data_IF_868605553625
#
_entry.id   IF_868605553625
#
_cell.length_a   1.000
_cell.length_b   1.000
_cell.length_c   1.000
_cell.angle_alpha   90.00
_cell.angle_beta   90.00
_cell.angle_gamma   90.00
#
_symmetry.space_group_name_H-M   'P 1'
#
loop_
_entity.id
_entity.type
_entity.pdbx_description
1 polymer ?
#
# COMPACT_ATOMS: atom_id res chain seq x y z
N UNK A 1 11.08 -29.51 0.59
CA UNK A 1 12.12 -28.78 0.15
C UNK A 1 11.89 -27.67 0.24
N UNK A 2 12.99 -26.89 1.42
CA UNK A 2 12.55 -25.18 2.04
C UNK A 2 13.39 -24.92 0.89
N UNK A 3 12.77 -23.29 0.17
CA UNK A 3 13.94 -22.59 0.11
C UNK A 3 14.49 -22.22 0.35
N UNK A 4 15.54 -22.14 0.20
CA UNK A 4 16.83 -20.79 1.33
C UNK A 4 16.39 -19.31 0.94
N UNK A 5 16.17 -18.81 1.72
CA UNK A 5 16.31 -17.55 1.97
C UNK A 5 16.48 -15.93 0.64
N UNK A 6 18.00 -16.29 0.14
CA UNK A 6 18.23 -15.20 -0.79
C UNK A 6 16.99 -16.21 -1.99
N UNK A 7 16.65 -17.38 -2.22
CA UNK A 7 16.17 -17.70 -3.29
C UNK A 7 14.65 -16.40 -3.14
N UNK A 8 14.11 -17.36 -2.15
CA UNK A 8 12.96 -16.16 -1.62
C UNK A 8 12.40 -15.20 -1.77
N UNK A 9 13.90 -14.48 -0.83
CA UNK A 9 13.80 -12.80 -1.09
C UNK A 9 14.04 -12.17 -2.99
N UNK A 10 15.30 -13.17 -3.29
CA UNK A 10 15.07 -12.85 -4.93
C UNK A 10 13.97 -12.62 -5.91
N UNK A 11 12.99 -13.90 -5.73
CA UNK A 11 11.78 -14.00 -6.45
C UNK A 11 10.53 -13.04 -5.75
N UNK A 12 10.42 -12.95 -4.31
CA UNK A 12 10.11 -11.61 -4.16
C UNK A 12 10.36 -10.35 -4.96
N UNK A 13 11.08 -9.97 -4.84
CA UNK A 13 11.83 -8.79 -5.37
C UNK A 13 11.25 -8.84 -7.02
N UNK A 14 11.31 -9.91 -7.64
CA UNK A 14 10.89 -10.18 -9.02
C UNK A 14 9.34 -10.07 -9.69
N UNK A 15 8.71 -10.45 -8.20
CA UNK A 15 7.12 -10.28 -8.31
C UNK A 15 6.72 -8.82 -7.92
N UNK A 16 7.82 -8.16 -7.11
CA UNK A 16 7.27 -6.90 -6.84
C UNK A 16 7.46 -5.68 -8.02
N UNK A 17 8.49 -6.27 -8.88
CA UNK A 17 8.85 -5.38 -10.47
C UNK A 17 7.51 -5.67 -11.10
N UNK A 18 6.56 -7.07 -11.46
CA UNK A 18 5.75 -7.84 -11.90
C UNK A 18 4.56 -6.75 -11.92
N UNK A 19 4.17 -6.89 -10.27
CA UNK A 19 3.16 -5.32 -9.81
C UNK A 19 3.28 -3.94 -10.22
N UNK A 20 4.72 -3.30 -9.94
CA UNK A 20 4.96 -2.12 -10.66
C UNK A 20 4.66 -2.21 -12.19
N UNK A 21 5.55 -3.27 -12.63
CA UNK A 21 4.70 -2.96 -14.24
C UNK A 21 3.39 -2.96 -14.70
N UNK A 22 2.76 -3.79 -13.29
CA UNK A 22 0.96 -3.88 -14.16
C UNK A 22 0.70 -2.60 -13.98
N UNK A 23 1.05 -1.72 -12.36
CA UNK A 23 0.49 -0.63 -12.52
C UNK A 23 0.69 0.45 -13.17
N UNK A 24 1.87 0.57 -14.36
CA UNK A 24 2.26 1.33 -15.46
C UNK A 24 0.94 0.95 -16.23
N UNK A 25 0.29 0.09 -16.30
CA UNK A 25 -0.76 0.05 -17.94
C UNK A 25 -1.94 -0.03 -17.02
N UNK A 26 -2.40 -0.68 -15.60
CA UNK A 26 -3.75 -0.52 -14.76
C UNK A 26 -4.55 0.67 -15.08
N UNK A 27 -5.97 0.44 -15.29
CA UNK A 27 -7.21 1.47 -14.67
C UNK A 27 -6.37 2.34 -13.86
N UNK A 28 -6.32 0.99 -12.50
CA UNK A 28 -5.92 1.30 -11.02
C UNK A 28 -4.41 1.28 -10.62
N UNK A 29 -3.83 2.47 -10.80
CA UNK A 29 -2.20 1.63 -10.44
C UNK A 29 -2.04 1.15 -8.79
N UNK A 30 -3.01 1.68 -8.01
CA UNK A 30 -2.89 1.73 -6.28
C UNK A 30 -2.75 0.48 -5.84
N UNK A 31 -3.34 -0.41 -6.67
CA UNK A 31 -3.58 -2.02 -6.09
C UNK A 31 -2.21 -2.88 -6.09
N UNK A 32 -1.55 -2.73 -7.61
CA UNK A 32 -0.71 -3.42 -7.76
C UNK A 32 0.56 -2.32 -7.20
N UNK A 33 0.49 -1.64 -6.62
CA UNK A 33 1.54 -0.90 -5.85
C UNK A 33 1.63 -1.28 -4.82
N UNK A 34 0.50 -0.78 -4.10
CA UNK A 34 0.80 -2.06 -2.35
C UNK A 34 1.27 -3.28 -2.72
N UNK A 35 0.76 -4.27 -3.60
CA UNK A 35 1.17 -5.37 -3.76
C UNK A 35 2.82 -5.13 -3.77
N UNK A 36 3.58 -4.84 -4.83
CA UNK A 36 4.79 -4.17 -4.87
C UNK A 36 5.34 -4.22 -3.73
N UNK A 37 4.68 -2.68 -2.75
CA UNK A 37 5.62 -2.37 -1.24
C UNK A 37 5.57 -3.61 -0.17
N UNK A 38 4.80 -4.43 -0.50
CA UNK A 38 4.30 -5.58 0.40
C UNK A 38 5.29 -6.44 0.33
N UNK A 39 6.16 -7.16 -0.98
CA UNK A 39 6.43 -7.98 -1.52
C UNK A 39 7.99 -7.69 -1.51
N UNK A 40 8.57 -6.38 -1.56
CA UNK A 40 9.50 -5.77 -0.99
C UNK A 40 9.76 -5.67 0.69
N UNK A 41 9.04 -5.45 1.30
CA UNK A 41 9.31 -5.15 2.55
C UNK A 41 9.54 -6.65 3.05
N UNK A 42 8.60 -7.24 2.32
CA UNK A 42 8.97 -8.49 2.97
C UNK A 42 10.45 -9.38 2.30
N UNK A 43 11.16 -9.30 1.55
CA UNK A 43 11.99 -9.68 0.69
C UNK A 43 13.26 -8.72 1.75
N UNK A 44 13.31 -7.36 2.11
CA UNK A 44 13.94 -6.64 2.81
C UNK A 44 14.14 -7.36 4.06
N UNK A 45 13.00 -7.98 4.88
CA UNK A 45 13.30 -8.07 5.88
C UNK A 45 14.10 -10.03 5.99
N UNK A 46 13.39 -10.73 4.60
CA UNK A 46 14.20 -12.03 4.47
C UNK A 46 15.67 -11.94 4.71
N UNK A 47 15.85 -11.23 3.16
CA UNK A 47 17.92 -10.43 2.75
C UNK A 47 17.96 -9.07 2.77
N UNK A 48 18.30 -8.66 3.98
CA UNK A 48 18.70 -6.49 3.84
C UNK A 48 19.47 -6.45 2.98
N UNK A 49 20.81 -7.49 2.92
CA UNK A 49 21.90 -6.75 1.58
C UNK A 49 21.78 -7.25 0.16
N UNK A 50 19.95 -7.54 0.34
CA UNK A 50 19.98 -8.04 -1.24
C UNK A 50 19.73 -7.42 -2.24
N UNK A 51 20.15 -5.50 -2.24
CA UNK A 51 20.68 -4.66 -3.15
C UNK A 51 22.20 -4.59 -3.16
N UNK A 52 23.28 -5.23 -2.69
CA UNK A 52 24.25 -5.56 -2.92
C UNK A 52 24.59 -6.78 -3.79
N UNK A 53 23.84 -7.99 -3.60
CA UNK A 53 23.88 -9.08 -4.17
C UNK A 53 23.65 -8.90 -5.88
N UNK A 54 22.53 -8.18 -5.86
CA UNK A 54 21.33 -8.17 -6.73
C UNK A 54 21.05 -6.64 -7.37
N UNK A 55 22.37 -6.04 -7.89
CA UNK A 55 22.23 -4.47 -8.51
C UNK A 55 21.37 -3.84 -9.26
N UNK A 56 20.87 -5.17 -10.39
CA UNK A 56 20.27 -4.95 -11.36
C UNK A 56 18.73 -5.16 -11.36
N UNK A 57 18.63 -5.55 -10.21
CA UNK A 57 16.93 -5.64 -9.82
C UNK A 57 17.21 -4.65 -8.68
N UNK A 58 18.15 -3.53 -7.94
CA UNK A 58 17.48 -2.80 -7.27
C UNK A 58 17.23 -1.32 -8.28
N UNK A 59 18.52 -1.64 -9.57
CA UNK A 59 18.15 -0.36 -10.14
C UNK A 59 16.58 -0.58 -10.80
N UNK A 60 16.25 -1.65 -11.55
CA UNK A 60 14.85 -1.52 -12.17
C UNK A 60 13.66 -1.49 -11.02
N UNK A 61 14.03 -1.66 -9.92
CA UNK A 61 13.00 -1.39 -8.49
C UNK A 61 12.82 -0.10 -8.35
N UNK A 62 13.78 0.91 -8.68
CA UNK A 62 13.79 2.02 -8.62
C UNK A 62 13.62 2.83 -9.91
N UNK A 63 13.29 2.60 -10.90
CA UNK A 63 13.19 2.66 -12.04
C UNK A 63 11.74 2.86 -11.67
N UNK A 64 11.20 1.84 -11.95
CA UNK A 64 9.35 1.14 -11.88
C UNK A 64 8.74 2.03 -11.12
N UNK A 65 9.54 2.38 -9.16
CA UNK A 65 9.07 3.01 -8.44
C UNK A 65 8.76 4.66 -8.74
N UNK A 66 9.58 4.91 -8.81
CA UNK A 66 9.86 6.09 -9.68
C UNK A 66 8.75 6.52 -11.00
N UNK A 67 8.62 5.88 -11.76
CA UNK A 67 7.98 5.60 -12.96
C UNK A 67 6.32 5.64 -12.85
N UNK A 68 6.02 4.97 -11.70
CA UNK A 68 4.85 5.00 -11.51
C UNK A 68 3.67 5.97 -10.56
N UNK A 69 5.08 6.64 -9.87
CA UNK A 69 4.71 7.34 -8.62
C UNK A 69 3.44 8.56 -8.81
N UNK A 70 3.40 9.08 -9.75
CA UNK A 70 2.19 10.17 -10.63
C UNK A 70 1.31 9.37 -10.48
N UNK A 71 1.08 8.13 -10.79
CA UNK A 71 -0.15 7.07 -11.61
C UNK A 71 -0.99 6.49 -10.05
N UNK A 72 0.37 6.51 -9.12
CA UNK A 72 -0.76 6.04 -7.55
C UNK A 72 -0.85 7.20 -6.83
N UNK A 73 -0.13 8.50 -6.97
CA UNK A 73 -0.39 9.48 -6.34
C UNK A 73 -1.92 10.59 -7.04
N UNK A 74 -1.88 10.45 -8.13
CA UNK A 74 -3.39 10.46 -9.01
C UNK A 74 -4.28 9.82 -8.78
N UNK A 75 -4.19 8.55 -8.42
CA UNK A 75 -5.35 7.45 -7.94
C UNK A 75 -5.93 7.40 -6.48
N UNK A 76 -5.02 8.33 -5.91
CA UNK A 76 -5.40 8.34 -4.51
C UNK A 76 -5.58 9.82 -3.84
N UNK A 77 -5.98 10.95 -4.96
CA UNK A 77 -5.90 11.90 -4.65
C UNK A 77 -6.96 12.78 -4.12
N UNK A 78 -6.44 13.31 -2.54
CA UNK A 78 -7.91 13.84 -2.07
C UNK A 78 -7.53 12.84 -0.80
N UNK A 79 -6.96 11.54 -0.72
CA UNK A 79 -7.12 11.21 0.22
C UNK A 79 -5.55 10.81 1.09
N UNK A 80 -4.60 11.27 0.08
CA UNK A 80 -3.16 10.69 0.88
C UNK A 80 -2.59 12.14 -0.28
N UNK A 81 -1.98 12.91 0.53
CA UNK A 81 -0.81 13.84 -0.05
C UNK A 81 0.09 13.22 -1.34
N UNK A 82 0.63 14.00 -2.44
CA UNK A 82 1.56 13.13 -3.26
C UNK A 82 2.92 13.27 -2.96
N UNK A 83 3.20 13.60 -2.08
CA UNK A 83 4.21 14.29 -1.46
C UNK A 83 4.63 12.67 -0.46
N UNK A 84 4.00 12.49 0.36
CA UNK A 84 4.02 11.06 0.99
C UNK A 84 3.65 9.91 0.33
N UNK A 85 3.09 10.14 -0.50
CA UNK A 85 2.52 8.46 -1.83
C UNK A 85 4.76 8.73 -2.62
N UNK A 86 5.06 9.71 -3.02
CA UNK A 86 6.39 9.91 -3.67
C UNK A 86 7.47 9.40 -2.74
N UNK A 87 7.44 9.64 -1.01
CA UNK A 87 8.31 9.59 -0.11
C UNK A 87 8.61 7.90 0.13
N UNK A 88 6.74 7.63 -0.09
CA UNK A 88 6.82 5.88 0.59
C UNK A 88 7.50 5.48 -0.37
N UNK A 89 6.90 5.40 -1.97
CA UNK A 89 7.30 4.57 -3.08
C UNK A 89 8.87 4.67 -2.96
N UNK A 90 9.90 5.89 -2.56
CA UNK A 90 11.22 6.02 -2.69
C UNK A 90 11.62 5.07 -1.34
N UNK A 91 11.05 5.49 -0.52
CA UNK A 91 11.51 4.26 0.52
C UNK A 91 11.34 2.87 0.27
N UNK A 92 10.31 2.28 -0.51
CA UNK A 92 10.50 1.03 -0.57
C UNK A 92 11.52 0.88 -1.58
N UNK A 93 11.44 1.69 -2.82
CA UNK A 93 12.97 0.79 -3.80
C UNK A 93 14.13 1.41 -3.23
N UNK A 94 14.43 2.46 -1.55
CA UNK A 94 15.71 2.42 -0.97
C UNK A 94 15.44 1.16 -0.32
N UNK A 95 14.76 0.26 0.39
CA UNK A 95 14.96 -1.14 0.64
C UNK A 95 16.26 -1.81 -0.04
N UNK A 96 16.24 -1.86 -1.65
CA UNK A 96 17.35 -2.42 -2.08
C UNK A 96 18.48 -1.62 -2.88
N UNK A 97 18.05 0.23 -2.70
CA UNK A 97 19.45 0.70 -3.64
C UNK A 97 20.08 1.78 -2.60
N UNK A 98 19.41 1.73 -1.49
CA UNK A 98 20.48 2.13 -0.53
C UNK A 98 20.99 1.23 0.51
N UNK A 99 22.34 1.20 0.66
CA UNK A 99 23.63 0.98 1.18
C UNK A 99 22.88 0.94 2.91
N UNK A 100 23.71 -0.24 3.40
CA UNK A 100 22.84 -0.44 4.60
C UNK A 100 23.67 0.39 5.66
N UNK A 101 22.63 1.19 6.36
CA UNK A 101 22.58 2.12 7.25
C UNK A 101 21.76 1.73 8.42
N UNK A 102 22.08 2.28 9.56
CA UNK A 102 20.76 3.00 10.60
C UNK A 102 19.17 3.31 10.28
N UNK A 103 18.82 3.29 9.21
CA UNK A 103 17.72 3.94 8.56
C UNK A 103 17.41 2.64 8.18
N UNK A 104 17.90 1.54 8.08
CA UNK A 104 17.18 0.51 6.77
C UNK A 104 15.49 0.12 7.88
N UNK A 105 15.53 0.28 9.18
CA UNK A 105 14.40 -0.19 9.91
C UNK A 105 12.85 1.04 9.64
N UNK A 106 13.62 2.35 9.53
CA UNK A 106 12.74 3.03 8.90
C UNK A 106 12.94 3.08 7.57
N UNK A 107 12.99 3.17 7.08
CA UNK A 107 12.49 2.33 5.39
C UNK A 107 11.98 1.42 5.71
N UNK A 108 11.74 0.30 6.03
CA UNK A 108 10.77 -0.83 6.04
C UNK A 108 9.44 -0.50 6.99
N UNK A 109 9.64 0.35 7.50
CA UNK A 109 8.07 0.95 8.64
C UNK A 109 7.67 2.13 7.57
N UNK A 110 8.36 2.88 6.51
CA UNK A 110 7.50 4.02 6.13
C UNK A 110 6.78 3.37 4.67
N UNK A 111 7.68 2.22 4.22
CA UNK A 111 7.35 1.48 2.98
C UNK A 111 5.71 0.62 3.85
N UNK A 112 6.07 0.01 4.58
CA UNK A 112 5.03 -0.63 5.01
C UNK A 112 3.37 0.32 5.73
N UNK A 113 4.08 1.66 6.41
CA UNK A 113 2.86 2.31 6.35
C UNK A 113 2.14 2.95 5.38
N UNK A 114 3.16 3.38 3.79
CA UNK A 114 2.27 4.02 2.50
C UNK A 114 1.61 2.81 2.08
N UNK A 115 2.26 1.90 2.01
CA UNK A 115 1.02 0.49 1.89
C UNK A 115 -0.18 0.08 2.49
N UNK A 116 -0.53 0.64 3.87
CA UNK A 116 -1.57 0.40 4.61
C UNK A 116 -2.37 1.90 4.44
N UNK A 117 -1.95 3.18 4.11
CA UNK A 117 -2.37 4.46 4.15
C UNK A 117 -3.33 3.75 2.55
N UNK A 118 -2.50 3.69 1.33
CA UNK A 118 -2.89 3.39 0.33
C UNK A 118 -3.78 2.03 0.42
N UNK A 119 -4.07 0.98 1.14
CA UNK A 119 -5.06 -0.08 0.84
C UNK A 119 -6.26 0.77 1.84
N UNK A 120 -6.24 1.73 2.91
CA UNK A 120 -7.17 2.09 3.73
C UNK A 120 -7.78 3.35 2.60
N UNK A 121 -7.12 3.74 1.75
CA UNK A 121 -7.80 4.41 1.01
C UNK A 121 -8.55 4.28 -0.08
N UNK A 122 -8.07 2.92 -1.19
CA UNK A 122 -8.63 1.89 -1.50
C UNK A 122 -9.89 1.86 -0.67
N UNK A 123 -10.01 0.93 0.69
CA UNK A 123 -11.05 0.12 1.58
C UNK A 123 -12.01 1.56 1.30
N UNK A 124 -11.82 2.62 1.73
CA UNK A 124 -12.36 3.80 1.80
C UNK A 124 -13.40 4.50 0.58
N UNK A 125 -12.68 4.19 -0.59
CA UNK A 125 -13.09 4.42 -2.07
C UNK A 125 -14.06 3.52 -2.44
N UNK A 126 -14.20 2.27 -1.95
CA UNK A 126 -15.09 1.49 -2.42
C UNK A 126 -16.28 1.12 -1.19
N UNK A 127 -15.95 1.55 -0.18
CA UNK A 127 -17.15 1.56 0.85
C UNK A 127 -17.95 2.93 0.67
N UNK A 128 -17.80 3.59 0.22
CA UNK A 128 -18.64 5.20 -0.42
C UNK A 128 -18.71 4.55 -1.83
N UNK A 129 -18.65 4.31 -2.86
CA UNK A 129 -18.95 3.65 -3.97
C UNK A 129 -20.52 2.96 -3.38
N UNK A 130 -20.25 2.16 -2.32
CA UNK A 130 -21.20 1.44 -2.38
C UNK A 130 -22.17 1.98 -1.49
N UNK A 131 -22.10 3.00 -1.19
CA UNK A 131 -22.94 3.74 0.07
C UNK A 131 -22.97 2.82 1.57
N UNK A 132 -21.58 2.46 2.03
CA UNK A 132 -21.82 1.54 2.95
C UNK A 132 -22.62 1.64 3.41
N UNK A 133 -22.76 -0.03 3.08
CA UNK A 133 -24.68 -0.83 3.18
C UNK A 133 -23.94 -1.22 4.64
N UNK A 134 -22.77 -1.14 5.56
CA UNK A 134 -23.05 -1.71 6.99
C UNK A 134 -23.09 -0.35 8.05
N UNK A 135 -22.74 0.71 7.77
CA UNK A 135 -23.27 1.68 8.16
C UNK A 135 -24.56 2.02 8.17
N UNK A 136 -25.12 1.88 7.37
CA UNK A 136 -26.51 1.90 7.00
C UNK A 136 -27.61 1.24 7.37
N UNK A 137 -27.17 0.07 7.60
CA UNK A 137 -27.34 -1.20 8.35
C UNK A 137 -27.61 -1.09 9.76
N UNK A 138 -26.99 -0.38 10.06
CA UNK A 138 -26.40 -0.12 11.54
C UNK A 138 -27.33 1.25 11.97
N UNK A 139 -27.28 2.40 11.04
CA UNK A 139 -28.22 3.49 11.69
C UNK A 139 -29.77 3.08 11.45
N UNK A 140 -30.12 1.99 10.46
CA UNK A 140 -31.37 1.84 10.02
C UNK A 140 -32.31 0.78 11.60
N UNK A 141 -31.31 -0.22 12.02
CA UNK A 141 -31.25 -0.81 13.32
C UNK A 141 -31.63 0.24 14.85
N UNK A 142 -30.34 1.10 14.70
CA UNK A 142 -30.68 2.19 15.72
C UNK A 142 -32.10 2.61 15.68
N UNK A 143 -32.78 3.47 14.74
CA UNK A 143 -33.54 4.27 14.21
C UNK A 143 -34.66 3.44 14.59
N UNK A 144 -34.70 1.83 14.40
CA UNK A 144 -35.70 0.66 14.74
C UNK A 144 -35.74 0.87 16.37
N UNK A 145 -34.87 0.52 17.00
CA UNK A 145 -34.67 0.23 18.19
C UNK A 145 -34.69 1.68 19.16
N UNK A 146 -34.65 2.60 18.44
CA UNK A 146 -35.05 4.05 19.28
C UNK A 146 -36.48 3.80 19.97
N UNK A 147 -36.49 4.38 21.40
CA UNK A 147 -38.10 4.71 22.03
C UNK A 147 -38.57 5.52 21.44
N UNK A 148 -40.30 5.26 21.17
CA UNK A 148 -41.02 6.58 20.30
C UNK A 148 -41.34 7.29 21.59
N UNK A 149 -41.10 8.49 21.54
CA UNK A 149 -41.27 9.60 21.90
C UNK A 149 -42.96 9.78 22.14
N UNK A 150 -43.43 9.21 23.13
CA UNK A 150 -44.66 9.28 23.41
C UNK A 150 -44.86 10.55 24.18
N UNK A 151 -44.16 11.25 24.18
CA UNK A 151 -44.32 12.66 25.13
C UNK A 151 -45.08 13.77 23.66
N UNK A 152 -45.72 13.56 23.21
CA UNK A 152 -46.39 14.89 22.68
C UNK A 152 -47.63 15.05 23.59
N UNK A 153 -47.40 15.81 24.45
CA UNK A 153 -48.56 16.05 25.26
C UNK A 153 -49.19 17.53 24.27
N UNK A 154 -50.51 16.67 23.52
CA UNK A 154 -50.95 18.06 23.10
C UNK A 154 -51.93 18.78 24.31
N UNK A 155 -51.44 20.56 24.55
CA UNK A 155 -51.80 21.07 25.52
C UNK A 155 -52.31 21.92 24.51
#
# INVERSE_FOLDING_TARGET
MTMDAPTTARRLVETAIAHFRSALTAENAVVPAIRALDDLVTAAVAWPDLGDHEPGLAARVSELAFAIAPRVAEGVAGAIAADRVYFGLAAGAALLTAKPDNLHADRILHAGLIAAELRAAVCRSELKRRNDPLGRAVTAQRAWEAPADHNVSLQ
#
